data_IF_434857414473
#
_entry.id   IF_434857414473
#
_cell.length_a   1.000
_cell.length_b   1.000
_cell.length_c   1.000
_cell.angle_alpha   90.00
_cell.angle_beta   90.00
_cell.angle_gamma   90.00
#
_symmetry.space_group_name_H-M   'P 1'
#
loop_
_entity.id
_entity.type
_entity.pdbx_description
1 polymer ?
#
# COMPACT_ATOMS: atom_id res chain seq x y z
N UNK A 1 -34.11 0.88 20.74
CA UNK A 1 -32.49 0.91 20.37
C UNK A 1 -31.52 1.06 21.45
N UNK A 2 -31.52 -0.23 21.68
CA UNK A 2 -30.53 0.27 22.67
C UNK A 2 -30.48 -1.65 22.68
N UNK A 3 -28.97 -2.11 21.82
CA UNK A 3 -28.06 -3.53 21.72
C UNK A 3 -26.92 -2.97 20.85
N UNK A 4 -26.58 -2.31 21.18
CA UNK A 4 -25.06 -1.94 20.31
C UNK A 4 -23.93 -1.63 21.02
N UNK A 5 -23.92 -1.32 22.60
CA UNK A 5 -23.01 -1.21 23.26
C UNK A 5 -23.01 -2.19 24.46
N UNK A 6 -23.17 -3.33 24.03
CA UNK A 6 -22.71 -4.48 25.00
C UNK A 6 -21.76 -5.21 24.36
N UNK A 7 -21.49 -5.13 23.59
CA UNK A 7 -19.86 -6.00 23.24
C UNK A 7 -18.43 -5.17 23.67
N UNK A 8 -17.91 -4.13 24.12
CA UNK A 8 -16.85 -3.76 24.39
C UNK A 8 -16.93 -3.57 25.54
N UNK A 9 -16.40 -5.21 26.47
CA UNK A 9 -16.52 -5.01 27.63
C UNK A 9 -14.95 -5.56 28.41
N UNK A 10 -14.16 -5.08 27.36
CA UNK A 10 -12.99 -5.28 27.71
C UNK A 10 -11.63 -4.44 27.07
N UNK A 11 -11.01 -3.74 28.19
CA UNK A 11 -9.93 -2.45 27.69
C UNK A 11 -8.61 -3.66 27.52
N UNK A 12 -7.99 -3.11 27.01
CA UNK A 12 -6.27 -3.30 26.56
C UNK A 12 -5.69 -2.74 27.71
N UNK A 13 -4.15 -3.38 27.65
CA UNK A 13 -3.21 -3.01 28.23
C UNK A 13 -2.64 -1.37 28.59
N UNK A 14 -3.25 -1.13 27.10
CA UNK A 14 -2.91 0.19 26.24
C UNK A 14 -3.59 1.31 26.37
N UNK A 15 -4.90 0.88 26.99
CA UNK A 15 -6.26 1.78 27.43
C UNK A 15 -6.95 1.90 26.26
N UNK A 16 -6.89 0.87 25.42
CA UNK A 16 -7.95 0.76 24.01
C UNK A 16 -8.81 -0.32 24.36
N UNK A 17 -10.32 0.28 23.71
CA UNK A 17 -11.24 -0.75 23.43
C UNK A 17 -10.55 -2.05 22.47
N UNK A 18 -11.03 -3.20 23.52
CA UNK A 18 -11.10 -4.76 22.47
C UNK A 18 -12.15 -4.16 21.85
N UNK A 19 -11.84 -4.74 19.65
CA UNK A 19 -12.91 -4.95 18.90
C UNK A 19 -13.20 -6.11 18.49
N UNK A 20 -13.76 -6.80 18.95
CA UNK A 20 -14.30 -8.15 19.01
C UNK A 20 -14.02 -8.69 17.41
N UNK A 21 -13.42 -9.78 17.15
CA UNK A 21 -13.15 -10.05 15.55
C UNK A 21 -14.98 -10.51 14.83
N UNK A 22 -15.26 -9.73 14.11
CA UNK A 22 -16.28 -10.48 13.14
C UNK A 22 -16.07 -11.66 11.98
N UNK A 23 -16.61 -12.58 12.20
CA UNK A 23 -17.01 -13.95 11.07
C UNK A 23 -17.04 -13.50 10.18
N UNK A 24 -17.68 -12.34 9.81
CA UNK A 24 -18.00 -12.37 8.42
C UNK A 24 -16.20 -11.80 7.25
N UNK A 25 -15.46 -11.47 8.09
CA UNK A 25 -13.84 -11.51 7.84
C UNK A 25 -13.78 -12.41 6.25
N UNK A 26 -14.50 -13.78 6.72
CA UNK A 26 -13.85 -14.89 6.45
C UNK A 26 -14.32 -15.15 4.49
N UNK A 27 -15.52 -14.19 4.57
CA UNK A 27 -15.98 -13.53 3.00
C UNK A 27 -14.97 -12.41 2.26
N UNK A 28 -14.50 -11.58 3.49
CA UNK A 28 -13.89 -10.67 2.30
C UNK A 28 -12.06 -11.03 2.45
N UNK A 29 -11.59 -11.79 3.62
CA UNK A 29 -10.27 -12.17 3.49
C UNK A 29 -9.77 -13.45 2.98
N UNK A 30 -9.02 -14.06 2.32
CA UNK A 30 -8.37 -14.87 1.76
C UNK A 30 -7.68 -16.10 2.55
N UNK A 31 -7.67 -17.05 2.66
CA UNK A 31 -7.38 -18.04 4.10
C UNK A 31 -5.57 -17.33 4.14
N UNK A 32 -4.89 -17.00 3.14
CA UNK A 32 -3.66 -16.85 3.19
C UNK A 32 -3.60 -15.36 3.89
N UNK A 33 -4.33 -14.43 3.17
CA UNK A 33 -4.45 -12.72 4.88
C UNK A 33 -4.61 -13.38 5.97
N UNK A 34 -5.35 -14.41 6.14
CA UNK A 34 -5.78 -14.25 7.53
C UNK A 34 -4.84 -14.80 8.19
N UNK A 35 -3.85 -15.83 7.78
CA UNK A 35 -2.41 -16.34 8.16
C UNK A 35 -1.85 -15.05 8.12
N UNK A 36 -1.07 -14.43 7.52
CA UNK A 36 -0.45 -13.49 7.12
C UNK A 36 -0.68 -12.39 8.55
N UNK A 37 -2.32 -12.38 9.01
CA UNK A 37 -2.39 -11.38 9.84
C UNK A 37 -2.25 -12.15 11.11
N UNK A 38 -2.67 -13.29 11.30
CA UNK A 38 -2.05 -13.88 12.78
C UNK A 38 -0.98 -14.00 12.34
N UNK A 39 0.11 -14.22 12.03
CA UNK A 39 1.68 -14.02 11.77
C UNK A 39 2.00 -12.72 12.46
N UNK A 40 1.25 -11.76 12.05
CA UNK A 40 1.52 -10.11 12.73
C UNK A 40 0.87 -10.13 14.03
N UNK A 41 0.22 -11.06 14.22
CA UNK A 41 -0.10 -10.92 16.40
C UNK A 41 0.96 -11.27 16.73
N UNK A 42 0.83 -12.74 16.49
CA UNK A 42 1.96 -13.89 17.19
C UNK A 42 2.99 -14.14 16.62
N UNK A 43 3.98 -12.75 15.58
CA UNK A 43 5.19 -13.45 15.43
C UNK A 43 5.85 -15.03 15.66
N UNK A 44 7.11 -15.26 15.68
CA UNK A 44 7.16 -16.52 15.64
C UNK A 44 6.16 -17.31 16.42
N UNK A 45 5.32 -17.12 17.37
CA UNK A 45 4.53 -17.74 18.39
C UNK A 45 3.69 -19.03 17.20
N UNK A 46 3.38 -18.55 16.07
CA UNK A 46 2.30 -18.89 14.62
C UNK A 46 2.64 -20.16 14.75
N UNK A 47 3.72 -20.67 14.83
CA UNK A 47 4.64 -21.92 14.29
C UNK A 47 4.41 -23.39 15.87
N UNK A 48 3.56 -22.57 16.56
CA UNK A 48 3.35 -23.88 17.91
C UNK A 48 1.58 -23.87 17.28
N UNK A 49 0.57 -23.06 16.75
CA UNK A 49 -0.83 -23.82 16.29
C UNK A 49 -0.14 -24.51 15.44
N UNK A 50 -0.96 -25.36 15.24
CA UNK A 50 -1.15 -26.71 14.15
C UNK A 50 -2.19 -26.07 13.09
N UNK A 51 -1.75 -25.39 12.56
CA UNK A 51 -2.60 -24.88 11.54
C UNK A 51 -2.88 -25.11 10.28
N UNK A 52 -2.63 -26.54 10.17
CA UNK A 52 -2.89 -26.81 8.74
C UNK A 52 -3.60 -27.84 8.88
N UNK A 53 -4.75 -27.51 8.09
CA UNK A 53 -6.32 -27.87 7.68
C UNK A 53 -7.23 -26.93 8.51
N UNK A 54 -6.69 -25.97 9.23
CA UNK A 54 -7.44 -25.14 10.03
C UNK A 54 -8.51 -24.12 8.89
N UNK A 55 -9.53 -23.83 9.62
CA UNK A 55 -10.56 -23.22 8.41
C UNK A 55 -10.02 -21.89 8.96
N UNK A 56 -11.04 -20.96 7.52
CA UNK A 56 -10.91 -19.35 7.96
C UNK A 56 -11.56 -19.13 9.00
N UNK A 57 -12.19 -19.87 9.93
CA UNK A 57 -13.22 -19.47 11.52
C UNK A 57 -12.30 -19.58 12.21
N UNK A 58 -11.93 -21.03 12.15
CA UNK A 58 -10.60 -21.21 13.63
C UNK A 58 -9.58 -19.87 13.31
N UNK A 59 -8.97 -19.65 12.16
CA UNK A 59 -8.03 -18.65 12.15
C UNK A 59 -8.24 -17.56 12.48
N UNK A 60 -9.78 -16.78 12.43
CA UNK A 60 -10.46 -15.57 12.97
C UNK A 60 -10.34 -15.70 14.37
N UNK A 61 -11.02 -16.72 14.80
CA UNK A 61 -11.20 -17.12 16.27
C UNK A 61 -9.53 -17.18 17.20
N UNK A 62 -8.70 -17.61 16.72
CA UNK A 62 -6.99 -17.67 17.25
C UNK A 62 -6.69 -15.55 16.65
N UNK A 63 -7.24 -14.93 15.63
CA UNK A 63 -7.00 -13.58 15.36
C UNK A 63 -7.55 -12.79 16.74
N UNK A 64 -8.95 -13.12 17.09
CA UNK A 64 -9.45 -12.39 17.84
C UNK A 64 -10.10 -11.04 17.86
N UNK A 65 -9.38 -10.48 17.32
CA UNK A 65 -9.66 -8.43 17.72
C UNK A 65 -9.30 -7.97 16.14
N UNK A 66 -10.25 -7.36 15.70
CA UNK A 66 -10.57 -6.25 14.25
C UNK A 66 -8.83 -5.48 14.05
N UNK A 67 -8.69 -5.17 15.45
CA UNK A 67 -7.33 -4.21 15.52
C UNK A 67 -6.11 -4.69 14.10
N UNK A 68 -6.29 -6.16 14.00
CA UNK A 68 -4.90 -6.92 13.81
C UNK A 68 -5.40 -6.98 12.14
N UNK A 69 -6.71 -6.64 11.69
CA UNK A 69 -7.08 -6.63 10.48
C UNK A 69 -6.75 -5.24 9.85
N UNK A 70 -7.15 -4.10 10.76
CA UNK A 70 -6.61 -2.79 10.18
C UNK A 70 -5.33 -2.77 10.33
N UNK A 71 -4.31 -3.03 11.40
CA UNK A 71 -2.94 -2.99 11.08
C UNK A 71 -2.40 -3.93 9.97
N UNK A 72 -2.65 -5.01 9.66
CA UNK A 72 -2.54 -5.83 8.72
C UNK A 72 -2.58 -4.84 7.06
N UNK A 73 -3.44 -4.25 6.73
CA UNK A 73 -4.10 -3.18 5.89
C UNK A 73 -3.28 -2.09 6.24
N UNK A 74 -2.78 -1.36 6.56
CA UNK A 74 -2.00 -0.28 7.06
C UNK A 74 -0.56 -0.53 7.16
N UNK A 75 -0.43 -2.07 7.32
CA UNK A 75 1.56 -2.52 7.01
C UNK A 75 1.34 -2.16 5.58
N UNK A 76 0.48 -2.83 4.81
CA UNK A 76 -0.02 -2.81 3.06
C UNK A 76 0.26 -1.07 2.53
N UNK A 77 -0.54 -0.36 3.39
CA UNK A 77 -0.52 0.85 2.39
C UNK A 77 1.05 1.47 2.92
N UNK A 78 0.83 1.44 4.54
CA UNK A 78 2.70 1.87 5.01
C UNK A 78 3.15 1.52 3.74
N UNK A 79 3.69 0.09 3.18
CA UNK A 79 4.54 -0.60 2.44
C UNK A 79 4.33 0.37 0.81
N UNK A 80 3.22 0.67 0.60
CA UNK A 80 2.64 1.18 -0.71
C UNK A 80 3.30 2.39 -0.64
N UNK A 81 3.02 3.10 0.71
CA UNK A 81 3.32 4.33 0.65
C UNK A 81 5.01 4.53 0.79
N UNK A 82 5.48 3.65 1.16
CA UNK A 82 7.01 3.67 0.98
C UNK A 82 7.29 3.77 -0.20
N UNK A 83 7.01 5.28 -0.19
CA UNK A 83 7.05 5.75 -2.20
C UNK A 83 8.63 6.09 -2.36
N UNK A 84 9.95 5.07 -1.83
CA UNK A 84 11.43 5.66 -1.94
C UNK A 84 12.03 4.03 -1.98
N UNK A 85 11.21 2.95 -2.71
CA UNK A 85 11.26 1.84 -3.56
C UNK A 85 10.85 2.29 -4.94
N UNK A 86 11.95 2.29 -5.64
CA UNK A 86 11.44 2.57 -6.92
C UNK A 86 10.70 0.49 -7.13
N UNK A 87 9.73 0.36 -6.98
CA UNK A 87 9.15 -1.11 -7.35
C UNK A 87 9.53 -1.64 -9.10
N UNK A 88 10.23 -2.23 -9.47
CA UNK A 88 11.28 -2.22 -10.65
C UNK A 88 10.08 -3.61 -10.70
N UNK A 89 9.24 -3.50 -11.83
CA UNK A 89 8.63 -4.63 -12.48
C UNK A 89 9.52 -5.67 -12.65
N UNK A 90 9.11 -6.92 -12.06
CA UNK A 90 9.92 -8.42 -12.59
C UNK A 90 9.23 -9.00 -12.77
N UNK A 91 9.52 -10.24 -13.93
CA UNK A 91 8.78 -11.18 -14.56
C UNK A 91 7.38 -11.65 -13.64
N UNK A 92 7.66 -11.86 -12.84
CA UNK A 92 6.56 -12.24 -11.58
C UNK A 92 5.39 -11.87 -11.76
N UNK A 93 5.93 -10.35 -11.21
CA UNK A 93 4.94 -8.67 -10.98
C UNK A 93 4.06 -8.87 -12.25
N UNK A 94 4.82 -8.87 -13.85
CA UNK A 94 4.36 -8.56 -15.08
C UNK A 94 3.14 -9.97 -15.22
N UNK A 95 3.48 -10.96 -14.68
CA UNK A 95 2.49 -12.34 -14.75
C UNK A 95 1.30 -11.74 -14.02
N UNK A 96 1.23 -11.40 -12.80
CA UNK A 96 0.07 -11.28 -11.86
C UNK A 96 -0.55 -10.23 -12.72
N UNK A 97 -0.26 -9.12 -13.02
CA UNK A 97 -0.73 -8.36 -13.56
C UNK A 97 -1.41 -8.50 -15.25
N UNK A 98 -0.55 -9.35 -16.00
CA UNK A 98 -1.39 -9.75 -17.24
C UNK A 98 -2.61 -11.13 -16.91
N UNK A 99 -2.17 -11.43 -15.60
CA UNK A 99 -3.47 -12.41 -15.32
C UNK A 99 -4.40 -11.49 -14.32
N UNK A 100 -4.81 -10.41 -13.64
CA UNK A 100 -5.36 -9.72 -13.39
C UNK A 100 -6.52 -9.40 -14.70
N UNK A 101 -5.66 -8.49 -15.67
CA UNK A 101 -6.08 -7.93 -16.26
C UNK A 101 -6.39 -8.36 -17.65
N UNK A 102 -6.96 -10.06 -17.07
CA UNK A 102 -7.03 -11.05 -18.31
C UNK A 102 -6.40 -10.79 -19.61
N UNK A 103 -5.04 -10.09 -19.74
CA UNK A 103 -3.40 -10.13 -20.77
C UNK A 103 -2.82 -11.71 -20.96
N UNK A 104 -3.00 -12.70 -20.41
CA UNK A 104 -1.80 -13.46 -20.51
C UNK A 104 -1.21 -13.58 -21.72
N UNK A 105 -1.89 -13.66 -23.10
CA UNK A 105 -1.25 -14.18 -24.47
C UNK A 105 -0.96 -12.25 -24.85
N UNK A 106 -0.78 -11.59 -24.02
CA UNK A 106 -0.01 -10.46 -24.17
C UNK A 106 1.81 -10.73 -24.86
N UNK A 107 1.91 -10.18 -25.82
CA UNK A 107 3.52 -10.35 -26.39
C UNK A 107 4.71 -10.02 -25.23
N UNK A 108 4.53 -9.13 -24.55
CA UNK A 108 5.26 -8.70 -23.24
C UNK A 108 5.43 -9.67 -22.20
N UNK A 109 4.22 -10.53 -21.87
CA UNK A 109 4.50 -12.03 -21.44
C UNK A 109 5.75 -12.62 -22.20
N UNK A 110 6.04 -13.02 -23.37
CA UNK A 110 6.99 -13.64 -24.10
C UNK A 110 8.39 -13.29 -24.20
N UNK A 111 8.22 -11.91 -23.31
CA UNK A 111 9.48 -11.50 -23.24
C UNK A 111 10.26 -10.96 -22.51
N UNK A 112 11.64 -11.10 -21.69
CA UNK A 112 11.98 -11.75 -20.22
C UNK A 112 12.47 -9.66 -20.45
N UNK A 113 11.81 -8.80 -18.96
CA UNK A 113 11.54 -7.94 -18.67
C UNK A 113 13.10 -7.37 -18.77
N UNK A 114 13.78 -7.78 -18.54
CA UNK A 114 15.51 -7.26 -18.64
C UNK A 114 15.95 -6.78 -20.25
N UNK A 115 14.96 -7.26 -21.29
CA UNK A 115 15.22 -7.21 -22.32
C UNK A 115 14.26 -6.40 -22.94
N UNK A 116 13.62 -5.41 -22.40
CA UNK A 116 12.26 -4.19 -23.03
C UNK A 116 13.24 -3.54 -23.62
N UNK A 117 12.24 -2.77 -24.37
CA UNK A 117 13.11 -1.68 -24.63
C UNK A 117 11.93 -0.68 -24.59
N UNK A 118 11.94 0.70 -25.54
CA UNK A 118 11.40 1.56 -24.66
C UNK A 118 9.85 1.76 -25.25
N UNK A 119 9.28 0.60 -26.41
CA UNK A 119 8.21 0.41 -26.68
C UNK A 119 7.42 -0.47 -25.74
N UNK A 120 8.09 -1.55 -25.28
CA UNK A 120 7.48 -2.57 -24.20
C UNK A 120 7.49 -1.37 -23.02
N UNK A 121 8.54 -0.86 -22.51
CA UNK A 121 8.00 0.16 -21.40
C UNK A 121 6.87 0.88 -21.43
N UNK A 122 6.72 1.43 -22.54
CA UNK A 122 5.59 2.39 -23.06
C UNK A 122 4.51 1.58 -22.91
N UNK A 123 4.25 0.64 -23.67
CA UNK A 123 3.18 -0.67 -23.58
C UNK A 123 2.73 -1.38 -22.01
N UNK A 124 3.57 -1.51 -21.41
CA UNK A 124 3.81 -1.63 -19.64
C UNK A 124 3.16 -0.71 -18.67
N UNK A 125 3.76 0.42 -19.21
CA UNK A 125 3.24 1.48 -18.40
C UNK A 125 1.91 1.79 -18.84
N UNK A 126 1.63 1.85 -20.00
CA UNK A 126 -0.12 1.66 -20.42
C UNK A 126 -0.42 0.84 -19.74
N UNK A 127 -0.96 -0.61 -19.54
CA UNK A 127 -1.12 -1.69 -18.65
C UNK A 127 -1.16 -1.40 -17.72
N UNK A 128 -0.14 -1.01 -16.79
CA UNK A 128 0.12 -0.48 -15.42
C UNK A 128 -1.35 0.51 -14.90
N UNK A 129 -0.98 1.45 -15.91
CA UNK A 129 -2.16 2.94 -15.50
C UNK A 129 -3.50 1.84 -15.82
N UNK A 130 -3.95 1.19 -16.64
CA UNK A 130 -5.28 0.89 -16.96
C UNK A 130 -5.55 -0.12 -15.73
N UNK A 131 -4.60 -1.02 -15.17
CA UNK A 131 -5.06 -1.84 -13.99
C UNK A 131 -5.27 -1.06 -12.81
N UNK A 132 -4.69 0.45 -12.65
CA UNK A 132 -4.93 0.99 -11.33
C UNK A 132 -3.32 0.56 -10.50
N UNK A 133 -2.17 0.03 -11.01
CA UNK A 133 -1.08 -0.26 -10.58
C UNK A 133 -0.26 0.77 -10.61
N UNK A 134 -0.17 2.04 -11.22
CA UNK A 134 0.55 3.08 -11.48
C UNK A 134 -0.49 3.98 -11.24
N UNK A 135 0.20 4.74 -10.67
CA UNK A 135 -0.68 6.28 -10.19
C UNK A 135 0.02 7.56 -10.03
N UNK A 136 -0.09 8.80 -11.04
CA UNK A 136 0.75 10.04 -11.17
C UNK A 136 0.09 10.47 -10.11
N UNK A 137 1.23 10.97 -8.99
CA UNK A 137 1.23 11.83 -7.78
C UNK A 137 2.24 13.01 -8.16
N UNK A 138 2.07 14.07 -7.03
CA UNK A 138 2.31 15.46 -7.17
C UNK A 138 3.04 15.72 -5.84
N UNK A 139 4.08 15.93 -5.90
CA UNK A 139 5.19 16.20 -4.52
C UNK A 139 5.47 17.80 -4.98
N UNK A 140 5.95 18.76 -3.76
CA UNK A 140 6.39 19.58 -3.44
C UNK A 140 8.25 19.63 -2.94
N UNK A 141 8.85 20.72 -3.91
CA UNK A 141 10.06 20.02 -3.86
C UNK A 141 11.06 21.53 -3.55
N UNK A 142 11.92 21.08 -2.81
CA UNK A 142 13.23 22.33 -2.67
C UNK A 142 14.18 22.48 -4.35
N UNK A 143 14.48 23.63 -4.39
CA UNK A 143 15.00 23.73 -5.21
C UNK A 143 16.87 22.73 -5.29
N UNK A 144 16.91 22.80 -3.82
CA UNK A 144 18.15 21.88 -3.33
C UNK A 144 17.89 20.42 -3.48
N UNK A 145 16.69 19.76 -3.34
CA UNK A 145 16.10 18.27 -4.02
C UNK A 145 16.28 18.56 -5.02
N UNK A 146 16.04 19.41 -5.86
CA UNK A 146 15.69 18.73 -7.15
C UNK A 146 17.71 18.81 -7.80
N UNK A 147 18.52 19.49 -7.15
CA UNK A 147 19.91 19.67 -7.86
C UNK A 147 20.89 18.25 -7.01
N UNK A 148 20.22 17.40 -6.02
CA UNK A 148 21.21 16.13 -5.87
C UNK A 148 19.82 15.20 -6.64
N UNK A 149 20.44 14.27 -7.20
CA UNK A 149 19.48 13.46 -7.92
C UNK A 149 19.44 12.21 -6.84
N UNK A 150 20.11 12.49 -5.78
CA UNK A 150 20.34 11.38 -4.52
C UNK A 150 19.66 12.36 -3.27
N UNK A 151 19.22 13.04 -3.04
CA UNK A 151 18.50 13.95 -1.84
C UNK A 151 17.10 13.14 -1.65
N UNK A 152 16.79 12.62 -0.53
CA UNK A 152 15.76 12.20 -0.14
C UNK A 152 15.22 13.18 0.42
N UNK A 153 15.91 14.07 0.66
CA UNK A 153 15.45 15.87 1.47
C UNK A 153 13.85 16.51 0.92
N UNK A 154 13.24 15.42 0.34
CA UNK A 154 11.58 15.70 -0.04
C UNK A 154 10.64 16.09 1.37
N UNK A 155 10.12 16.76 0.91
CA UNK A 155 8.39 16.42 1.85
C UNK A 155 8.25 15.02 1.58
N UNK A 156 8.09 14.13 2.49
CA UNK A 156 7.81 13.13 2.35
C UNK A 156 6.45 13.10 1.79
N UNK A 157 5.75 13.51 1.61
CA UNK A 157 3.93 14.05 1.30
C UNK A 157 3.95 13.51 -0.26
N UNK A 158 3.73 12.86 -1.07
CA UNK A 158 2.88 12.72 -2.36
C UNK A 158 1.45 13.01 -2.03
N UNK A 159 0.73 13.94 -3.26
CA UNK A 159 -0.73 14.43 -3.50
C UNK A 159 -0.94 13.75 -4.34
N UNK A 160 -2.44 13.39 -4.72
CA UNK A 160 -3.15 12.76 -5.59
C UNK A 160 -3.57 13.66 -6.87
N UNK A 161 -3.51 15.04 -6.83
CA UNK A 161 -3.69 16.20 -7.32
C UNK A 161 -3.05 17.13 -7.36
N UNK A 162 -2.74 18.16 -8.57
CA UNK A 162 -1.62 19.16 -8.52
C UNK A 162 -2.58 20.34 -7.64
N UNK A 163 -3.88 20.48 -7.25
CA UNK A 163 -4.28 21.13 -6.70
C UNK A 163 -3.84 21.17 -4.87
N UNK A 164 -3.89 19.71 -4.50
CA UNK A 164 -3.64 19.36 -2.88
C UNK A 164 -1.82 19.99 -3.05
N UNK A 165 -0.92 19.58 -4.31
CA UNK A 165 -0.07 20.26 -3.96
C UNK A 165 0.41 21.44 -4.02
N UNK A 166 -0.63 22.29 -4.91
CA UNK A 166 -0.39 23.91 -4.72
C UNK A 166 -1.08 24.54 -3.10
N UNK A 167 -1.80 23.76 -2.76
CA UNK A 167 -2.30 24.40 -1.47
C UNK A 167 -1.52 24.13 0.01
N UNK A 168 -0.13 22.77 -0.48
CA UNK A 168 0.56 22.44 0.41
C UNK A 168 1.80 23.84 0.19
N UNK A 169 1.61 23.99 -0.59
CA UNK A 169 2.87 24.80 -1.38
C UNK A 169 2.63 25.98 -0.75
N UNK A 170 1.22 26.37 -0.38
CA UNK A 170 1.09 28.13 -0.50
C UNK A 170 0.69 27.71 1.22
N UNK A 171 0.22 26.89 1.96
CA UNK A 171 0.92 26.42 3.37
C UNK A 171 2.43 26.65 3.99
N UNK A 172 3.06 25.87 3.45
CA UNK A 172 4.71 26.55 3.42
C UNK A 172 4.90 27.20 3.21
N UNK A 173 4.80 28.41 1.60
CA UNK A 173 4.80 29.74 1.77
C UNK A 173 4.65 30.78 2.97
N UNK A 174 3.33 30.41 3.46
CA UNK A 174 2.59 31.18 4.57
C UNK A 174 3.51 30.94 5.90
N UNK A 175 3.42 29.56 6.09
CA UNK A 175 3.23 28.78 7.32
C UNK A 175 5.10 28.89 8.29
N UNK A 176 5.39 28.73 6.86
CA UNK A 176 6.64 27.94 7.12
C UNK A 176 7.97 29.10 6.41
N UNK A 177 7.36 30.22 5.98
CA UNK A 177 8.41 31.16 5.95
C UNK A 177 9.29 30.76 4.41
N UNK A 178 8.96 29.71 3.87
CA UNK A 178 9.82 29.82 2.39
C UNK A 178 9.42 30.69 1.04
N UNK A 179 10.74 30.70 0.88
CA UNK A 179 10.34 31.64 -0.68
C UNK A 179 9.98 30.86 -1.42
N UNK A 180 8.44 30.85 -1.96
CA UNK A 180 7.82 30.34 -3.40
C UNK A 180 8.88 30.08 -4.06
N UNK A 181 9.52 31.36 -4.58
CA UNK A 181 10.63 30.89 -5.87
C UNK A 181 11.63 29.76 -5.48
N UNK A 182 12.00 28.85 -4.21
CA UNK A 182 12.98 27.97 -3.87
C UNK A 182 11.63 26.41 -4.09
N UNK A 183 10.55 26.51 -4.06
CA UNK A 183 9.81 25.56 -4.56
C UNK A 183 9.43 25.11 -5.90
N UNK A 184 9.16 23.61 -5.95
CA UNK A 184 8.57 23.80 -7.29
C UNK A 184 7.76 22.26 -7.01
N UNK A 185 6.63 22.36 -7.75
CA UNK A 185 5.91 21.36 -8.03
C UNK A 185 6.17 20.42 -8.85
N UNK A 186 6.36 18.97 -8.70
CA UNK A 186 6.64 17.89 -9.91
C UNK A 186 5.93 16.95 -9.88
N UNK A 187 5.82 16.11 -10.45
CA UNK A 187 4.94 14.82 -10.83
C UNK A 187 5.60 13.95 -10.86
N UNK A 188 5.70 12.58 -9.90
CA UNK A 188 6.16 11.18 -10.36
C UNK A 188 5.62 10.29 -10.61
N UNK A 189 5.27 9.25 -11.24
CA UNK A 189 4.87 8.14 -11.45
C UNK A 189 4.96 7.29 -10.45
N UNK A 190 4.20 6.38 -9.56
CA UNK A 190 4.24 5.64 -8.53
C UNK A 190 3.66 4.40 -8.94
N UNK A 191 4.21 3.31 -8.69
CA UNK A 191 3.89 2.10 -9.03
C UNK A 191 3.14 1.78 -7.30
N UNK A 192 1.98 1.43 -7.66
CA UNK A 192 1.01 1.04 -6.36
C UNK A 192 0.47 -0.71 -6.37
N UNK A 193 1.47 -1.82 -6.35
CA UNK A 193 0.61 -2.97 -6.68
C UNK A 193 -0.31 -3.33 -6.05
N UNK A 194 -1.81 -3.70 -6.03
CA UNK A 194 -2.43 -4.05 -5.70
C UNK A 194 -2.21 -5.60 -5.39
N UNK A 195 -1.58 -5.89 -4.13
CA UNK A 195 -2.10 -7.52 -3.70
C UNK A 195 -2.33 -7.71 -3.02
#
# INVERSE_FOLDING_TARGET
MIKLLTSYSQQRKDGDLIVPISMDWKHYLLRSELLAILKLKLGAEVHHLALTGATSENILEHIGDERYIIEFFLSIVGKMMDFNQDIAVNQSLLEVLLHQTSQQSHYLASKGVDNFDEYDDSNLRSILRKAGWMRKVYGVFTKEALADDTSTDTLKVYFDTHSEALFELSRLVNEDDISESDLKIMSKEVLIPIV
#
